data_IF_307560871650
#
_entry.id   IF_307560871650
#
_cell.length_a   1.000
_cell.length_b   1.000
_cell.length_c   1.000
_cell.angle_alpha   90.00
_cell.angle_beta   90.00
_cell.angle_gamma   90.00
#
_symmetry.space_group_name_H-M   'P 1'
#
loop_
_entity.id
_entity.type
_entity.pdbx_description
1 polymer ?
#
# COMPACT_ATOMS: atom_id res chain seq x y z
N UNK A 1 0.08 -10.25 -16.77
CA UNK A 1 0.69 -9.45 -16.08
C UNK A 1 2.46 -9.76 -15.59
N UNK A 2 3.05 -9.07 -16.65
CA UNK A 2 5.09 -9.14 -16.45
C UNK A 2 5.29 -8.14 -15.35
N UNK A 3 5.85 -8.78 -14.47
CA UNK A 3 6.54 -8.13 -13.00
C UNK A 3 7.30 -7.16 -13.51
N UNK A 4 7.57 -6.69 -14.86
CA UNK A 4 8.68 -5.79 -15.63
C UNK A 4 8.66 -4.65 -14.49
N UNK A 5 8.90 -4.60 -13.41
CA UNK A 5 8.68 -3.54 -12.98
C UNK A 5 10.53 -2.63 -12.60
N UNK A 6 11.26 -3.12 -13.42
CA UNK A 6 12.32 -2.73 -13.70
C UNK A 6 13.21 -3.09 -15.22
N UNK A 7 12.15 -2.99 -16.27
CA UNK A 7 12.27 -3.25 -17.42
C UNK A 7 13.14 -1.51 -17.87
N UNK A 8 14.05 -1.76 -18.76
CA UNK A 8 14.81 -0.73 -19.54
C UNK A 8 13.98 -0.44 -20.66
N UNK A 9 13.93 0.73 -20.41
CA UNK A 9 13.46 2.00 -21.08
C UNK A 9 13.64 2.35 -22.62
N UNK A 10 15.87 2.10 -21.95
CA UNK A 10 16.51 2.06 -23.26
C UNK A 10 17.25 0.94 -23.42
N UNK A 11 17.55 0.70 -24.22
CA UNK A 11 18.58 -0.60 -24.31
C UNK A 11 17.17 -2.03 -23.94
N UNK A 12 18.56 -3.15 -23.39
CA UNK A 12 18.14 -4.54 -23.54
C UNK A 12 18.78 -4.67 -22.04
N UNK A 13 17.73 -5.68 -21.65
CA UNK A 13 18.20 -6.74 -20.21
C UNK A 13 19.70 -7.11 -19.79
N UNK A 14 20.58 -7.33 -19.30
CA UNK A 14 21.56 -7.72 -18.89
C UNK A 14 21.32 -9.16 -19.78
N UNK A 15 22.50 -9.28 -20.40
CA UNK A 15 22.49 -10.87 -20.55
C UNK A 15 24.07 -11.61 -20.31
N UNK A 16 24.88 -10.74 -20.52
CA UNK A 16 26.11 -11.23 -20.27
C UNK A 16 26.37 -10.62 -18.98
N UNK A 17 27.77 -11.62 -18.02
CA UNK A 17 28.17 -11.46 -16.88
C UNK A 17 28.22 -10.24 -16.64
N UNK A 18 29.00 -9.92 -17.22
CA UNK A 18 29.53 -7.81 -16.97
C UNK A 18 28.55 -7.06 -17.40
N UNK A 19 27.57 -7.43 -17.87
CA UNK A 19 26.52 -6.15 -18.57
C UNK A 19 25.59 -5.60 -16.76
N UNK A 20 25.23 -4.59 -16.95
CA UNK A 20 24.17 -4.25 -15.83
C UNK A 20 23.03 -3.07 -16.53
N UNK A 21 21.95 -3.15 -16.30
CA UNK A 21 21.03 -1.86 -16.39
C UNK A 21 20.87 -0.88 -14.68
N UNK A 22 20.70 0.28 -15.10
CA UNK A 22 20.31 1.03 -13.49
C UNK A 22 19.23 1.96 -14.06
N UNK A 23 18.67 2.51 -12.90
CA UNK A 23 18.24 3.68 -13.20
C UNK A 23 19.20 4.90 -13.61
N UNK A 24 18.22 6.03 -14.26
CA UNK A 24 19.37 7.13 -14.45
C UNK A 24 19.82 8.40 -13.18
N UNK A 25 18.69 8.15 -11.88
CA UNK A 25 19.46 8.57 -10.91
C UNK A 25 20.30 7.94 -10.09
N UNK A 26 20.86 6.82 -9.89
CA UNK A 26 22.03 5.87 -9.41
C UNK A 26 23.08 6.21 -10.86
N UNK A 27 22.87 6.17 -11.61
CA UNK A 27 24.07 6.60 -13.16
C UNK A 27 24.28 8.33 -13.05
N UNK A 28 23.61 9.08 -12.75
CA UNK A 28 23.77 10.42 -12.13
C UNK A 28 24.60 10.61 -10.89
N UNK A 29 24.24 9.78 -9.63
CA UNK A 29 25.08 9.57 -8.38
C UNK A 29 26.25 8.80 -8.08
N UNK A 30 26.43 8.25 -9.89
CA UNK A 30 27.86 7.15 -9.63
C UNK A 30 28.99 8.31 -10.66
N UNK A 31 28.32 9.39 -11.60
CA UNK A 31 28.90 10.22 -12.24
C UNK A 31 29.19 9.62 -14.04
N UNK A 32 27.87 8.86 -14.03
CA UNK A 32 27.98 7.92 -15.47
C UNK A 32 26.71 8.08 -16.22
N UNK A 33 27.54 8.78 -17.26
CA UNK A 33 26.65 9.26 -18.55
C UNK A 33 25.03 8.06 -18.61
N UNK A 34 23.95 8.34 -18.74
CA UNK A 34 23.55 7.43 -19.24
C UNK A 34 22.96 6.96 -21.01
N UNK A 35 24.58 6.37 -21.38
CA UNK A 35 24.30 6.19 -22.44
C UNK A 35 24.96 4.48 -22.68
N UNK A 36 24.43 3.75 -23.96
CA UNK A 36 24.53 2.47 -23.79
C UNK A 36 25.85 1.99 -24.58
N UNK A 37 26.81 1.19 -23.48
CA UNK A 37 28.16 0.96 -23.78
C UNK A 37 28.90 1.63 -22.53
N UNK A 38 28.69 2.32 -21.95
CA UNK A 38 29.01 3.48 -20.91
C UNK A 38 30.07 2.12 -20.05
N UNK A 39 30.81 2.41 -19.32
CA UNK A 39 31.51 1.62 -17.98
C UNK A 39 31.17 2.24 -16.92
N UNK A 40 30.71 1.77 -16.03
CA UNK A 40 30.49 1.40 -14.69
C UNK A 40 31.17 0.67 -13.84
N UNK A 41 32.30 1.20 -13.08
CA UNK A 41 32.47 0.48 -11.78
C UNK A 41 31.87 0.63 -10.38
N UNK A 42 31.82 -0.32 -10.17
CA UNK A 42 30.95 -0.71 -9.14
C UNK A 42 31.65 -1.44 -7.78
N UNK A 43 31.82 -1.02 -6.90
CA UNK A 43 31.99 -1.21 -5.74
C UNK A 43 31.28 -1.96 -5.04
N UNK A 44 31.22 -3.53 -4.80
CA UNK A 44 30.10 -4.06 -4.21
C UNK A 44 30.74 -4.72 -3.19
N UNK A 45 29.99 -5.25 -1.81
CA UNK A 45 30.23 -6.51 -0.87
C UNK A 45 29.15 -8.19 -0.82
N UNK A 46 30.47 -9.16 -0.98
CA UNK A 46 29.30 -10.50 -0.84
C UNK A 46 29.57 -11.13 0.10
N UNK A 47 29.02 -11.25 1.15
CA UNK A 47 29.34 -11.97 2.34
C UNK A 47 30.61 -11.55 2.89
N UNK A 48 30.71 -10.38 3.24
CA UNK A 48 31.69 -9.32 3.97
C UNK A 48 32.95 -9.34 3.01
N UNK A 49 33.56 -9.61 1.81
CA UNK A 49 33.98 -9.06 0.92
C UNK A 49 34.07 -8.59 0.34
N UNK A 50 34.66 -7.43 -0.26
CA UNK A 50 34.45 -6.16 -1.32
C UNK A 50 35.16 -6.26 -2.46
N UNK A 51 34.81 -5.87 -3.39
CA UNK A 51 34.94 -6.44 -4.82
C UNK A 51 35.04 -5.68 -5.70
N UNK A 52 35.46 -4.84 -6.79
CA UNK A 52 35.74 -3.83 -7.33
C UNK A 52 35.75 -4.16 -8.85
N UNK A 53 34.69 -4.11 -9.84
CA UNK A 53 34.28 -4.77 -11.04
C UNK A 53 33.78 -3.56 -12.08
N UNK A 54 34.10 -3.30 -13.47
CA UNK A 54 33.92 -2.86 -14.47
C UNK A 54 32.71 -3.20 -15.00
N UNK A 55 31.68 -2.67 -15.10
CA UNK A 55 30.23 -3.23 -15.94
C UNK A 55 30.10 -2.53 -17.00
N UNK A 56 29.25 -2.81 -17.92
CA UNK A 56 29.15 -2.49 -19.09
C UNK A 56 27.56 -1.91 -19.07
N UNK A 57 27.09 -0.92 -19.19
CA UNK A 57 25.60 -0.21 -19.60
C UNK A 57 25.22 -0.78 -20.43
N UNK A 58 24.24 -2.27 -20.05
CA UNK A 58 23.28 -2.08 -21.66
C UNK A 58 21.66 -1.70 -21.83
N UNK A 59 21.44 -1.52 -20.22
CA UNK A 59 20.07 0.03 -20.59
C UNK A 59 19.91 0.71 -19.01
N UNK A 60 18.93 1.00 -19.25
CA UNK A 60 18.76 1.99 -18.49
C UNK A 60 17.38 2.44 -18.60
N UNK A 61 16.52 2.88 -17.34
CA UNK A 61 15.18 3.52 -17.53
C UNK A 61 15.29 4.60 -16.15
N UNK A 62 14.37 5.74 -16.57
CA UNK A 62 13.83 6.90 -15.52
C UNK A 62 12.65 6.43 -14.53
N UNK A 63 13.52 6.69 -13.16
CA UNK A 63 13.18 6.91 -12.21
C UNK A 63 11.74 7.94 -11.43
N UNK A 64 11.02 6.97 -11.41
CA UNK A 64 9.96 7.59 -10.47
C UNK A 64 10.73 8.50 -9.58
N UNK A 65 10.23 9.99 -9.80
CA UNK A 65 10.57 11.16 -8.81
C UNK A 65 10.38 10.64 -7.31
N UNK A 66 9.52 9.77 -7.40
CA UNK A 66 8.86 9.43 -5.56
C UNK A 66 10.08 7.98 -4.94
N UNK A 67 10.75 7.60 -6.36
CA UNK A 67 12.01 6.83 -5.13
C UNK A 67 13.04 7.63 -4.87
N UNK A 68 13.56 7.20 -3.69
CA UNK A 68 14.65 7.88 -3.00
C UNK A 68 15.86 6.71 -3.20
N UNK A 69 15.54 5.13 -3.58
CA UNK A 69 16.55 4.52 -3.86
C UNK A 69 16.75 4.10 -5.33
N UNK A 70 18.07 4.08 -5.21
CA UNK A 70 18.94 3.38 -6.64
C UNK A 70 19.14 2.58 -6.82
N UNK A 71 18.80 1.80 -7.99
CA UNK A 71 19.14 0.19 -8.21
C UNK A 71 19.56 -0.03 -9.41
N UNK A 72 20.78 -1.31 -9.21
CA UNK A 72 21.72 -1.36 -10.51
C UNK A 72 21.45 -3.10 -10.20
N UNK A 73 20.99 -3.55 -11.43
CA UNK A 73 20.50 -5.01 -11.99
C UNK A 73 21.49 -5.37 -12.63
N UNK A 74 22.19 -6.83 -12.48
CA UNK A 74 23.29 -7.42 -13.18
C UNK A 74 22.36 -8.54 -13.80
N UNK A 75 23.22 -9.07 -14.65
CA UNK A 75 22.84 -10.16 -15.53
C UNK A 75 22.22 -11.71 -14.65
N UNK A 76 22.14 -12.63 -15.01
CA UNK A 76 21.69 -14.03 -14.33
C UNK A 76 22.86 -14.87 -14.69
N UNK A 77 24.04 -14.38 -15.79
CA UNK A 77 25.43 -14.98 -15.96
C UNK A 77 26.28 -14.01 -14.48
N UNK A 78 26.03 -13.47 -14.52
CA UNK A 78 26.72 -12.95 -13.23
C UNK A 78 26.19 -13.63 -11.87
N UNK A 79 24.96 -13.72 -11.50
CA UNK A 79 24.83 -14.63 -10.26
C UNK A 79 25.13 -15.87 -10.14
N UNK A 80 25.32 -16.58 -11.61
CA UNK A 80 25.31 -18.01 -11.99
C UNK A 80 26.80 -18.11 -11.53
N UNK A 81 27.53 -17.14 -12.01
CA UNK A 81 29.44 -17.29 -11.76
C UNK A 81 29.65 -16.98 -10.42
N UNK A 82 28.68 -16.52 -9.61
CA UNK A 82 29.26 -16.40 -8.41
C UNK A 82 27.99 -17.15 -7.32
N UNK A 83 27.42 -18.15 -7.90
CA UNK A 83 26.30 -18.79 -7.04
C UNK A 83 27.14 -19.37 -5.76
N UNK A 84 28.36 -19.81 -5.69
CA UNK A 84 29.34 -20.77 -4.64
C UNK A 84 29.16 -19.55 -3.67
N UNK A 85 29.34 -18.44 -3.74
CA UNK A 85 29.20 -17.21 -2.56
C UNK A 85 27.79 -16.52 -2.31
N UNK A 86 26.83 -16.69 -3.68
CA UNK A 86 25.34 -16.45 -2.98
C UNK A 86 24.59 -17.04 -2.38
N UNK A 87 25.09 -18.18 -1.12
CA UNK A 87 24.54 -18.99 -0.96
C UNK A 87 23.07 -18.46 0.00
N UNK A 88 22.04 -18.64 0.18
CA UNK A 88 20.68 -18.08 0.93
C UNK A 88 20.71 -18.84 2.51
N UNK A 89 21.34 -18.04 2.86
CA UNK A 89 20.85 -18.20 4.15
C UNK A 89 20.38 -16.92 5.30
N UNK A 90 18.97 -17.52 5.80
CA UNK A 90 17.85 -16.48 6.26
C UNK A 90 19.16 -15.47 7.03
N UNK A 91 19.45 -13.94 6.51
CA UNK A 91 19.71 -13.33 7.03
C UNK A 91 19.97 -12.53 8.46
N UNK A 92 20.59 -13.50 9.66
CA UNK A 92 21.08 -13.23 11.04
C UNK A 92 21.34 -11.75 11.15
N UNK A 93 22.50 -11.34 10.44
CA UNK A 93 23.45 -9.96 10.56
C UNK A 93 22.99 -9.41 9.34
N UNK A 94 21.91 -8.90 8.92
CA UNK A 94 21.24 -8.22 7.75
C UNK A 94 22.06 -7.99 6.41
N UNK A 95 22.96 -9.34 6.12
CA UNK A 95 23.40 -9.84 5.06
C UNK A 95 22.33 -10.32 3.67
N UNK A 96 22.24 -9.72 3.01
CA UNK A 96 20.85 -10.12 2.21
C UNK A 96 21.65 -10.55 0.63
N UNK A 97 22.75 -10.89 0.75
CA UNK A 97 23.63 -11.37 -0.68
C UNK A 97 22.81 -12.97 -0.99
N UNK A 98 22.35 -13.29 -1.75
CA UNK A 98 22.20 -14.63 -2.11
C UNK A 98 20.62 -14.85 -1.65
N UNK A 99 19.74 -13.55 -1.26
CA UNK A 99 18.23 -13.80 -1.07
C UNK A 99 17.40 -14.37 -2.60
N UNK A 100 17.23 -15.16 -2.72
CA UNK A 100 16.02 -15.27 -3.55
C UNK A 100 14.16 -14.81 -3.26
N UNK A 101 14.01 -13.77 -3.99
CA UNK A 101 12.36 -13.43 -4.02
C UNK A 101 11.86 -14.14 -4.66
N UNK A 102 10.39 -14.47 -4.63
CA UNK A 102 9.11 -14.96 -5.27
C UNK A 102 8.27 -14.07 -5.27
N UNK A 103 7.78 -13.42 -6.21
CA UNK A 103 6.63 -12.65 -6.73
C UNK A 103 5.57 -13.60 -7.10
N UNK A 104 4.53 -13.83 -6.04
CA UNK A 104 3.22 -14.75 -6.15
C UNK A 104 2.08 -13.90 -6.36
N UNK A 105 1.81 -14.08 -7.60
CA UNK A 105 0.16 -13.75 -7.73
C UNK A 105 -0.89 -14.85 -8.04
N UNK A 106 -2.27 -14.57 -6.98
CA UNK A 106 -2.98 -15.65 -6.39
C UNK A 106 -4.01 -15.03 -7.61
N UNK A 107 -5.13 -16.14 -8.48
CA UNK A 107 -6.34 -15.74 -9.13
C UNK A 107 -7.62 -15.95 -8.26
N UNK A 108 -8.16 -15.10 -8.51
CA UNK A 108 -10.11 -15.64 -7.99
C UNK A 108 -10.17 -14.69 -6.26
N UNK A 109 -11.39 -14.52 -5.96
CA UNK A 109 -11.77 -14.13 -4.87
C UNK A 109 -11.26 -14.82 -3.59
N UNK A 110 -11.64 -13.86 -2.77
CA UNK A 110 -10.62 -14.71 -1.40
C UNK A 110 -9.18 -14.06 -0.26
N UNK A 111 -9.12 -13.99 0.73
CA UNK A 111 -8.03 -13.63 1.23
C UNK A 111 -6.81 -13.82 0.63
N UNK A 112 -5.84 -13.03 0.33
CA UNK A 112 -4.58 -13.45 -0.56
C UNK A 112 -3.85 -13.87 0.95
N UNK A 113 -3.97 -13.81 2.41
CA UNK A 113 -3.13 -14.38 3.28
C UNK A 113 -3.58 -15.67 3.53
N UNK A 114 -4.94 -16.13 3.64
CA UNK A 114 -5.16 -17.67 3.70
C UNK A 114 -5.01 -18.18 2.33
N UNK A 115 -4.70 -17.86 1.16
CA UNK A 115 -3.91 -18.47 0.13
C UNK A 115 -2.65 -18.65 -0.08
N UNK A 116 -1.89 -18.06 1.24
CA UNK A 116 -0.03 -17.66 1.11
C UNK A 116 -0.40 -18.72 2.23
N UNK A 117 -1.14 -19.07 3.05
CA UNK A 117 -0.33 -19.73 3.99
C UNK A 117 -0.91 -21.21 3.73
N UNK A 118 -2.02 -21.49 3.25
CA UNK A 118 -2.15 -22.66 2.18
C UNK A 118 -0.98 -23.68 1.64
N UNK A 119 -0.46 -22.50 0.45
CA UNK A 119 0.58 -22.62 -0.43
C UNK A 119 1.48 -22.94 0.22
N UNK A 120 1.93 -22.10 1.40
CA UNK A 120 3.60 -22.16 2.89
C UNK A 120 3.36 -23.30 3.23
N UNK A 121 1.94 -24.01 3.76
CA UNK A 121 1.74 -25.18 4.17
C UNK A 121 1.66 -26.71 3.80
N UNK A 122 1.12 -26.56 1.95
CA UNK A 122 1.43 -27.20 1.15
C UNK A 122 2.63 -27.70 0.38
N UNK A 123 3.45 -26.72 0.49
CA UNK A 123 4.86 -26.62 -0.13
C UNK A 123 5.95 -27.10 1.24
N UNK A 124 5.22 -27.26 2.51
CA UNK A 124 6.29 -27.60 3.47
C UNK A 124 6.93 -26.12 4.13
N UNK A 125 7.11 -25.23 3.40
CA UNK A 125 7.67 -23.85 3.82
C UNK A 125 6.72 -23.26 5.51
N UNK A 126 8.03 -22.58 6.36
CA UNK A 126 7.21 -21.73 7.74
C UNK A 126 7.41 -20.40 7.31
N UNK A 127 6.18 -19.46 8.20
CA UNK A 127 6.93 -18.19 8.09
C UNK A 127 6.42 -17.65 9.59
N UNK A 128 6.90 -16.37 9.97
CA UNK A 128 6.09 -15.90 11.26
C UNK A 128 4.54 -16.28 11.62
N UNK A 129 3.56 -16.10 10.69
CA UNK A 129 2.12 -16.16 10.45
C UNK A 129 1.81 -18.07 10.70
N UNK A 130 2.73 -18.98 10.32
CA UNK A 130 2.55 -20.21 10.78
C UNK A 130 3.72 -20.86 11.68
N UNK A 131 3.83 -19.86 12.65
CA UNK A 131 4.87 -19.91 14.21
C UNK A 131 5.66 -20.75 13.85
N UNK A 132 6.41 -20.57 12.12
CA UNK A 132 7.81 -21.06 12.51
C UNK A 132 9.17 -19.93 12.61
N UNK A 133 10.20 -20.38 13.14
CA UNK A 133 11.41 -19.66 13.95
C UNK A 133 12.37 -19.44 12.58
N UNK A 134 13.49 -18.20 12.14
CA UNK A 134 14.39 -17.67 11.58
C UNK A 134 14.83 -18.88 11.37
N UNK A 135 15.42 -19.68 12.33
CA UNK A 135 16.45 -21.02 12.68
C UNK A 135 15.58 -22.31 11.74
N UNK A 136 14.21 -22.35 11.39
CA UNK A 136 14.11 -23.60 10.86
C UNK A 136 14.50 -23.36 9.39
N UNK A 137 14.77 -24.60 9.06
CA UNK A 137 15.24 -24.89 7.62
C UNK A 137 14.64 -24.15 6.28
N UNK A 138 13.34 -24.75 6.55
CA UNK A 138 12.35 -24.14 5.50
C UNK A 138 11.25 -22.86 5.78
N UNK A 139 12.41 -21.62 7.02
CA UNK A 139 11.60 -20.87 7.24
C UNK A 139 11.69 -20.18 6.10
N UNK A 140 10.96 -18.80 5.55
CA UNK A 140 10.89 -18.17 4.64
C UNK A 140 10.20 -17.04 5.10
N UNK A 141 10.45 -15.78 4.78
CA UNK A 141 9.74 -14.45 4.90
C UNK A 141 8.80 -14.28 3.90
N UNK A 142 7.46 -14.37 4.25
CA UNK A 142 6.62 -14.38 3.49
C UNK A 142 5.82 -12.91 3.44
N UNK A 143 5.28 -12.57 3.12
CA UNK A 143 5.14 -10.98 3.21
C UNK A 143 3.88 -10.96 2.13
N UNK A 144 2.03 -10.37 2.61
CA UNK A 144 1.49 -9.86 1.25
C UNK A 144 1.31 -8.27 0.99
N UNK A 145 1.90 -7.93 0.18
CA UNK A 145 1.21 -6.44 -0.87
C UNK A 145 0.88 -5.75 0.18
N UNK A 146 0.61 -4.57 0.94
CA UNK A 146 0.02 -3.71 1.57
C UNK A 146 -1.14 -3.39 0.35
N UNK A 147 -1.09 -3.38 -0.67
CA UNK A 147 -2.13 -2.87 -2.24
C UNK A 147 -3.19 -4.31 -2.04
N UNK A 148 -2.55 -5.52 -1.23
CA UNK A 148 -3.73 -6.80 -1.69
C UNK A 148 -4.25 -7.28 0.00
N UNK A 149 -3.71 -6.46 0.99
CA UNK A 149 -3.84 -6.82 2.74
C UNK A 149 -5.20 -6.45 2.72
N UNK A 150 -6.17 -7.31 3.06
CA UNK A 150 -7.90 -7.28 3.15
C UNK A 150 -8.16 -6.70 4.15
N UNK A 151 -8.07 -4.77 4.06
CA UNK A 151 -8.43 -3.86 4.85
C UNK A 151 -8.50 -3.57 6.40
N UNK A 152 -7.80 -2.64 6.88
CA UNK A 152 -7.33 -2.33 8.34
C UNK A 152 -8.79 -2.13 8.78
N UNK A 153 -10.19 -2.58 8.74
CA UNK A 153 -11.16 -2.53 9.29
C UNK A 153 -11.03 -3.51 10.31
N UNK A 154 -10.69 -4.47 10.45
CA UNK A 154 -10.68 -5.48 11.22
C UNK A 154 -9.42 -5.71 12.20
N UNK A 155 -8.56 -4.75 12.06
CA UNK A 155 -7.26 -4.38 12.88
C UNK A 155 -8.23 -2.93 13.71
N UNK A 156 -8.59 -2.05 13.29
CA UNK A 156 -9.36 -1.01 13.77
C UNK A 156 -10.42 -1.00 13.76
N UNK A 157 -11.44 -2.01 14.26
CA UNK A 157 -12.77 -2.35 14.26
C UNK A 157 -13.56 -1.04 15.37
N UNK A 158 -12.83 -0.66 16.34
CA UNK A 158 -12.70 -0.07 17.07
C UNK A 158 -13.09 1.49 16.71
N UNK A 159 -12.25 2.21 16.37
CA UNK A 159 -12.19 3.43 15.33
C UNK A 159 -13.40 3.09 14.32
N UNK A 160 -13.52 2.26 13.76
CA UNK A 160 -14.68 2.39 12.68
C UNK A 160 -16.05 2.20 13.52
N UNK A 161 -15.89 1.85 14.57
CA UNK A 161 -17.14 1.67 15.49
C UNK A 161 -17.42 3.22 15.86
N UNK A 162 -16.03 3.80 16.50
CA UNK A 162 -16.46 5.21 17.44
C UNK A 162 -16.79 6.80 15.76
N UNK A 163 -16.37 6.14 14.51
CA UNK A 163 -16.66 6.93 13.64
C UNK A 163 -18.09 6.92 13.65
N UNK A 164 -18.98 5.70 13.38
CA UNK A 164 -19.88 5.25 13.17
C UNK A 164 -21.18 6.43 14.46
N UNK A 165 -20.63 6.12 15.53
CA UNK A 165 -21.22 6.68 16.61
C UNK A 165 -21.23 8.02 16.42
N UNK A 166 -19.74 8.40 16.25
CA UNK A 166 -19.80 10.09 15.87
C UNK A 166 -20.84 10.65 14.70
N UNK A 167 -20.84 10.05 13.92
CA UNK A 167 -21.96 10.06 12.37
C UNK A 167 -23.57 10.27 13.18
N UNK A 168 -23.69 9.28 14.02
CA UNK A 168 -25.00 9.09 14.94
C UNK A 168 -25.34 10.29 15.65
N UNK A 169 -24.29 10.59 16.67
CA UNK A 169 -24.33 11.78 17.68
C UNK A 169 -24.75 12.60 16.74
N UNK A 170 -23.76 13.01 15.73
CA UNK A 170 -24.28 14.48 15.00
C UNK A 170 -25.40 14.76 14.57
N UNK A 171 -26.06 13.04 13.20
CA UNK A 171 -27.36 13.57 13.16
C UNK A 171 -28.69 13.77 14.65
N UNK A 172 -28.19 12.82 15.59
CA UNK A 172 -29.16 13.04 16.77
C UNK A 172 -29.23 14.49 17.10
N UNK A 173 -27.76 14.92 17.27
CA UNK A 173 -28.14 16.96 17.73
C UNK A 173 -28.99 17.51 16.65
N UNK A 174 -28.27 17.35 15.58
CA UNK A 174 -28.85 18.07 14.31
C UNK A 174 -30.37 18.01 14.49
N UNK A 175 -31.08 16.53 14.10
CA UNK A 175 -32.36 16.05 14.66
C UNK A 175 -33.14 17.11 16.08
N UNK A 176 -32.34 16.86 17.12
CA UNK A 176 -33.08 17.74 18.44
C UNK A 176 -32.61 19.40 17.97
N UNK A 177 -32.05 19.80 17.55
CA UNK A 177 -32.06 21.30 16.99
C UNK A 177 -33.40 21.52 16.22
N UNK A 178 -33.75 20.67 14.97
CA UNK A 178 -34.60 21.05 14.13
C UNK A 178 -35.90 20.89 14.89
N UNK A 179 -36.11 19.87 15.79
CA UNK A 179 -37.23 19.54 16.41
C UNK A 179 -37.37 20.74 17.76
N UNK A 180 -36.49 21.25 18.07
CA UNK A 180 -36.54 22.29 19.14
C UNK A 180 -37.24 23.78 18.80
N UNK A 181 -36.50 23.51 16.89
CA UNK A 181 -37.09 25.08 16.40
C UNK A 181 -38.78 24.90 16.00
N UNK A 182 -38.78 23.81 15.41
CA UNK A 182 -40.35 23.58 15.71
C UNK A 182 -41.26 23.36 16.71
N UNK A 183 -40.91 22.58 17.60
CA UNK A 183 -41.32 23.16 18.87
C UNK A 183 -42.60 24.41 19.56
N UNK A 184 -41.04 25.53 19.14
CA UNK A 184 -41.43 26.73 19.88
C UNK A 184 -42.11 27.58 18.38
N UNK A 185 -42.31 27.23 17.64
CA UNK A 185 -42.84 27.99 16.39
C UNK A 185 -43.79 27.47 16.62
N UNK A 186 -45.07 26.30 16.59
CA UNK A 186 -45.76 24.85 16.77
C UNK A 186 -46.64 26.08 18.11
N UNK A 187 -45.46 26.31 19.68
CA UNK A 187 -46.31 27.23 20.88
C UNK A 187 -46.78 28.57 20.06
N UNK A 188 -45.78 28.97 19.73
CA UNK A 188 -45.93 30.21 19.20
C UNK A 188 -47.28 30.18 18.48
N UNK A 189 -47.44 30.25 17.06
CA UNK A 189 -48.58 29.43 16.65
C UNK A 189 -49.73 29.43 17.40
N UNK A 190 -49.86 28.70 18.46
CA UNK A 190 -50.84 28.23 19.21
C UNK A 190 -51.27 29.24 19.80
N UNK A 191 -50.41 30.09 20.24
CA UNK A 191 -50.67 31.61 21.08
C UNK A 191 -51.19 32.19 20.48
N UNK A 192 -50.65 32.48 19.07
CA UNK A 192 -51.21 33.72 18.09
C UNK A 192 -52.74 33.71 17.92
N UNK A 193 -53.28 32.00 17.43
CA UNK A 193 -54.35 31.82 16.81
C UNK A 193 -54.90 31.78 18.66
N UNK A 194 -54.50 31.36 19.75
CA UNK A 194 -55.09 31.55 20.83
C UNK A 194 -55.93 33.29 21.30
N UNK A 195 -54.78 34.11 20.94
CA UNK A 195 -55.22 35.66 21.04
C UNK A 195 -56.09 36.26 19.93
N UNK A 196 -56.30 35.46 18.50
CA UNK A 196 -56.64 35.73 17.14
C UNK A 196 -58.77 35.27 17.84
N UNK A 197 -58.96 34.32 18.62
CA UNK A 197 -59.85 33.52 19.29
C UNK A 197 -60.40 34.46 20.39
N UNK A 198 -59.65 35.27 21.16
CA UNK A 198 -60.51 35.92 22.37
C UNK A 198 -60.42 37.40 21.46
N UNK A 199 -59.99 37.95 20.29
CA UNK A 199 -60.70 39.03 20.04
C UNK A 199 -61.71 38.73 19.04
N UNK A 200 -62.18 37.38 18.86
CA UNK A 200 -63.69 37.30 18.07
C UNK A 200 -63.69 36.74 16.85
N UNK A 201 -62.04 35.83 16.23
CA UNK A 201 -62.19 35.28 14.97
C UNK A 201 -63.00 34.41 14.95
N UNK A 202 -63.96 33.94 13.44
CA UNK A 202 -64.26 32.83 13.09
C UNK A 202 -63.31 31.49 13.21
N UNK A 203 -63.78 30.44 13.53
CA UNK A 203 -63.11 29.69 12.96
C UNK A 203 -62.62 29.22 11.46
N UNK A 204 -63.71 30.17 10.69
CA UNK A 204 -63.05 29.93 9.29
C UNK A 204 -62.44 31.17 8.65
N UNK A 205 -61.98 31.88 9.51
CA UNK A 205 -60.81 33.10 9.28
C UNK A 205 -59.57 32.23 9.65
N UNK A 206 -59.35 31.71 11.18
CA UNK A 206 -58.61 31.08 11.31
C UNK A 206 -57.86 29.95 10.27
N UNK A 207 -58.48 29.35 9.70
CA UNK A 207 -58.57 28.44 8.83
C UNK A 207 -58.07 28.58 7.46
N UNK A 208 -58.04 30.27 7.47
CA UNK A 208 -57.69 30.91 6.21
C UNK A 208 -56.32 31.52 5.87
N UNK A 209 -56.46 31.59 7.27
CA UNK A 209 -55.01 32.08 7.83
C UNK A 209 -53.89 30.64 7.36
N UNK A 210 -54.36 29.70 8.38
CA UNK A 210 -53.67 29.22 8.35
C UNK A 210 -53.12 28.30 7.16
N UNK A 211 -53.85 28.18 6.34
CA UNK A 211 -53.56 27.89 4.49
C UNK A 211 -52.90 28.93 3.82
N UNK A 212 -52.82 30.12 4.52
CA UNK A 212 -51.92 30.99 3.45
C UNK A 212 -50.90 31.19 4.05
N UNK A 213 -50.12 30.42 5.50
CA UNK A 213 -48.86 30.42 5.62
C UNK A 213 -48.08 29.43 5.42
#
# INVERSE_FOLDING_TARGET
LEFARYEPTTGHRPEAENEIIADTKTLEALGVPAEIGATVTLDYEIKGKEYTTDFTLCGFWETDSLSNIGRIIVSKAFIDSHADLLTYTYPVDNDYSGIVTAYIMFRGSGSVEEKLQQLLTETGYTCDTLGGQPTDENYIVARVSPAYQSSPISENSALFIAGIVGILAIMATGYLIIYNIFQISVIQDIQSYGQLKTLGTTRRQIKKIINKQ
#
